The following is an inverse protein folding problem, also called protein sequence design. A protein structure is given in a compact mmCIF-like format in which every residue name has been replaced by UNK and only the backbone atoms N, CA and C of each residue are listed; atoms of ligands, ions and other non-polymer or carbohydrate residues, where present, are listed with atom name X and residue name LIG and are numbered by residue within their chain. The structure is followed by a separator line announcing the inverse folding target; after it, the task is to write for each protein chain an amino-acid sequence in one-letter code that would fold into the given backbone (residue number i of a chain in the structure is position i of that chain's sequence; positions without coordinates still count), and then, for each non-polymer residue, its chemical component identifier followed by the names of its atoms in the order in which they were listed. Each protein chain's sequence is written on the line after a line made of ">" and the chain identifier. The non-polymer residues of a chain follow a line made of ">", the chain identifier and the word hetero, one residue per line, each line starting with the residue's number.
data_IF_947594421472
#
_entry.id   IF_947594421472
#
_cell.length_a   1.000
_cell.length_b   1.000
_cell.length_c   1.000
_cell.angle_alpha   90.00
_cell.angle_beta   90.00
_cell.angle_gamma   90.00
#
_symmetry.space_group_name_H-M   'P 1'
#
loop_
_entity.id
_entity.type
_entity.pdbx_description
1 polymer ?
#
# COMPACT_ATOMS: atom_id res chain seq x y z
N UNK A 1 13.79 18.48 4.80
CA UNK A 1 13.03 17.61 3.99
C UNK A 1 11.76 17.38 4.37
N UNK A 2 10.31 17.43 3.72
CA UNK A 2 9.03 17.76 4.04
C UNK A 2 8.71 16.47 4.66
N UNK A 3 8.55 15.83 5.81
CA UNK A 3 7.73 14.36 6.27
C UNK A 3 6.66 14.45 5.64
N UNK A 4 6.22 14.06 4.97
CA UNK A 4 5.21 13.55 4.14
C UNK A 4 4.23 13.78 5.14
N UNK A 5 2.89 14.55 5.64
CA UNK A 5 1.56 14.83 6.85
C UNK A 5 0.52 14.03 6.57
N UNK A 6 0.08 13.36 7.72
CA UNK A 6 -0.38 12.42 7.88
C UNK A 6 -1.89 12.64 6.68
N UNK A 7 -1.90 13.77 6.60
CA UNK A 7 -3.00 14.28 5.54
C UNK A 7 -2.43 13.65 4.37
N UNK A 8 -1.02 13.76 3.58
CA UNK A 8 -0.80 13.39 2.53
C UNK A 8 -0.97 11.89 2.62
N UNK A 9 -0.51 11.10 3.80
CA UNK A 9 -0.32 9.32 3.37
C UNK A 9 -1.99 9.27 3.53
N UNK A 10 -2.55 10.05 4.05
CA UNK A 10 -4.40 9.61 3.66
C UNK A 10 -4.85 9.54 2.28
N UNK A 11 -4.35 10.94 1.44
CA UNK A 11 -5.11 11.07 0.56
C UNK A 11 -4.26 10.22 -0.82
N UNK A 12 -2.45 9.81 -0.29
CA UNK A 12 -2.12 8.82 -1.37
C UNK A 12 -2.62 7.63 -0.90
N UNK A 13 -3.23 6.82 0.26
CA UNK A 13 -4.22 5.70 0.61
C UNK A 13 -5.76 5.81 -0.64
N UNK A 14 -6.20 6.84 -0.23
CA UNK A 14 -7.34 6.58 -0.82
C UNK A 14 -7.30 7.00 -2.75
N UNK A 15 -6.23 7.54 -2.61
CA UNK A 15 -5.65 7.15 -4.54
C UNK A 15 -5.06 6.01 -4.56
N UNK A 16 -4.31 4.89 -4.02
CA UNK A 16 -3.97 3.85 -3.92
C UNK A 16 -5.00 2.69 -4.02
N UNK A 17 -6.40 2.90 -3.20
CA UNK A 17 -7.36 1.95 -3.23
C UNK A 17 -7.79 2.13 -4.35
N UNK A 18 -8.09 3.31 -5.29
CA UNK A 18 -8.66 3.72 -6.65
C UNK A 18 -7.57 2.72 -7.81
N UNK A 19 -6.52 3.53 -7.92
CA UNK A 19 -5.65 2.67 -8.81
C UNK A 19 -5.26 1.30 -8.97
N UNK A 20 -5.04 0.37 -7.37
CA UNK A 20 -5.07 -1.08 -7.30
C UNK A 20 -6.39 -1.53 -7.08
N UNK A 21 -7.80 -1.20 -7.24
CA UNK A 21 -8.92 -1.55 -7.07
C UNK A 21 -9.05 -2.46 -8.19
N UNK A 22 -8.28 -2.87 -9.40
CA UNK A 22 -8.15 -3.32 -10.50
C UNK A 22 -7.16 -4.67 -10.33
N UNK A 23 -6.31 -4.76 -9.32
CA UNK A 23 -5.53 -5.39 -9.02
C UNK A 23 -5.85 -6.28 -7.95
N UNK A 24 -6.61 -8.03 -8.93
CA UNK A 24 -7.02 -8.99 -7.64
C UNK A 24 -6.34 -9.67 -6.53
N UNK A 25 -4.66 -9.62 -6.78
CA UNK A 25 -3.53 -9.81 -5.83
C UNK A 25 -3.97 -8.91 -4.35
N UNK A 26 -4.30 -7.72 -4.47
CA UNK A 26 -4.43 -6.60 -3.91
C UNK A 26 -5.47 -7.06 -2.75
N UNK A 27 -4.81 -7.60 -1.58
CA UNK A 27 -5.41 -7.72 -0.61
C UNK A 27 -6.19 -6.51 0.87
N UNK A 28 -5.17 -5.75 0.57
CA UNK A 28 -5.27 -4.42 1.15
C UNK A 28 -4.09 -3.15 1.06
N UNK A 29 -4.75 -2.01 1.46
CA UNK A 29 -4.20 -0.36 1.88
C UNK A 29 -3.97 0.05 2.95
N UNK A 30 -2.59 -0.11 3.46
CA UNK A 30 -2.80 0.62 4.80
C UNK A 30 -1.56 1.73 4.44
N UNK A 31 -1.58 2.43 5.90
CA UNK A 31 -0.71 3.42 5.88
C UNK A 31 0.20 2.97 7.37
N UNK A 32 1.42 2.69 7.08
CA UNK A 32 2.29 3.11 8.26
C UNK A 32 3.02 4.09 8.57
N UNK A 33 4.11 4.37 9.60
CA UNK A 33 4.99 4.80 9.58
C UNK A 33 6.41 3.82 9.91
N UNK A 34 7.17 4.32 8.62
CA UNK A 34 8.85 3.92 8.37
C UNK A 34 9.82 4.76 8.91
N UNK A 35 10.58 4.95 9.87
CA UNK A 35 11.73 5.40 10.29
C UNK A 35 11.59 7.21 10.49
N UNK A 36 10.37 7.07 10.64
CA UNK A 36 10.09 8.56 11.63
C UNK A 36 8.70 9.53 9.91
N UNK A 37 8.46 8.52 8.93
CA UNK A 37 8.13 9.09 7.69
C UNK A 37 6.79 7.89 7.37
N UNK A 38 5.54 8.81 6.75
CA UNK A 38 4.48 7.79 6.56
C UNK A 38 4.99 7.07 5.20
N UNK A 39 4.25 6.15 5.16
CA UNK A 39 4.42 5.44 3.79
C UNK A 39 3.47 4.33 3.28
N UNK A 40 2.68 4.34 2.55
CA UNK A 40 1.72 3.45 1.89
C UNK A 40 1.94 1.66 2.16
N UNK A 41 1.48 1.25 2.83
CA UNK A 41 1.59 -0.84 2.70
C UNK A 41 0.87 -1.49 1.52
N UNK A 42 1.01 -1.85 0.89
CA UNK A 42 0.54 -2.63 -0.01
C UNK A 42 0.30 -4.17 0.40
N UNK A 43 -0.85 -5.17 1.01
CA UNK A 43 -0.27 -6.59 0.92
C UNK A 43 -0.80 -7.08 -0.01
N UNK A 44 -0.25 -8.22 -0.46
CA UNK A 44 -0.69 -8.87 -1.64
C UNK A 44 -0.74 -10.02 -1.23
N UNK A 45 -2.12 -11.03 -1.76
CA UNK A 45 -2.30 -12.18 -1.88
C UNK A 45 -1.63 -13.23 -1.89
N UNK A 46 -0.83 -12.88 -3.33
CA UNK A 46 0.24 -13.69 -4.07
C UNK A 46 1.44 -12.71 -4.84
N UNK A 47 2.22 -13.37 -5.86
CA UNK A 47 3.10 -12.54 -6.69
C UNK A 47 2.05 -12.30 -7.54
N UNK A 48 2.84 -10.80 -8.08
CA UNK A 48 1.91 -10.26 -9.40
C UNK A 48 2.54 -10.87 -10.70
N UNK A 49 2.51 -11.03 -11.32
CA UNK A 49 3.30 -11.51 -12.86
C UNK A 49 3.73 -10.01 -13.46
N UNK A 50 2.92 -8.62 -13.21
CA UNK A 50 3.02 -7.11 -13.51
C UNK A 50 3.76 -6.27 -12.57
N UNK A 51 5.19 -6.62 -11.82
CA UNK A 51 5.37 -5.70 -10.32
C UNK A 51 4.77 -4.21 -10.51
N UNK A 52 5.11 -3.95 -11.96
CA UNK A 52 5.27 -1.86 -12.42
C UNK A 52 4.08 -1.73 -12.75
N UNK A 53 3.08 -2.87 -12.47
CA UNK A 53 1.12 -1.80 -12.23
C UNK A 53 1.51 -1.22 -10.88
N UNK A 54 2.45 -1.71 -9.55
CA UNK A 54 1.99 -1.55 -8.31
C UNK A 54 3.12 -0.35 -8.46
N UNK A 55 2.91 1.24 -8.23
CA UNK A 55 3.77 2.49 -8.16
C UNK A 55 4.74 2.49 -6.94
N UNK A 56 5.58 2.91 -6.89
CA UNK A 56 6.60 3.05 -5.78
C UNK A 56 6.54 3.96 -4.95
N UNK A 57 5.38 5.26 -5.50
CA UNK A 57 5.23 6.54 -4.88
C UNK A 57 3.76 6.85 -4.98
N UNK A 58 3.21 7.35 -4.83
CA UNK A 58 1.83 7.96 -4.70
C UNK A 58 2.09 9.27 -4.06
N UNK A 59 1.66 10.34 -4.38
CA UNK A 59 1.96 11.68 -3.97
C UNK A 59 2.68 11.83 -2.97
N UNK A 60 4.09 11.69 -3.46
CA UNK A 60 4.86 11.61 -2.92
C UNK A 60 5.10 11.37 -1.07
N UNK A 61 4.57 10.07 -1.30
CA UNK A 61 4.47 8.93 -0.12
C UNK A 61 4.88 7.83 -1.24
N UNK A 62 6.07 7.10 -0.55
CA UNK A 62 6.71 5.90 -0.48
C UNK A 62 5.90 4.68 -0.25
N UNK A 63 5.81 3.54 -1.45
CA UNK A 63 4.86 2.31 -1.69
C UNK A 63 5.68 1.44 -1.40
N UNK A 64 5.18 0.16 -0.38
CA UNK A 64 6.10 -0.74 -0.01
C UNK A 64 4.73 -2.12 0.04
N UNK A 65 5.29 -2.72 -0.94
CA UNK A 65 4.88 -4.12 -1.20
C UNK A 65 5.43 -5.44 -0.18
N UNK A 66 4.17 -5.91 0.28
CA UNK A 66 3.94 -6.91 1.27
C UNK A 66 3.72 -7.95 1.04
N UNK A 67 4.26 -9.65 0.47
CA UNK A 67 3.49 -10.36 0.23
C UNK A 67 3.51 -10.90 1.29
N UNK A 68 2.37 -11.45 1.81
CA UNK A 68 1.62 -12.16 2.80
C UNK A 68 0.93 -13.32 2.86
N UNK A 69 0.31 -13.51 1.38
CA UNK A 69 -0.52 -14.92 1.43
C UNK A 69 -1.53 -14.53 1.04
N UNK A 70 -2.58 -15.84 1.20
CA UNK A 70 -4.05 -15.59 1.16
C UNK A 70 -4.36 -15.14 2.96
N UNK A 71 -4.60 -14.00 2.93
CA UNK A 71 -5.26 -13.43 4.84
C UNK A 71 -6.33 -14.45 4.63
N UNK A 72 -6.35 -15.62 5.71
CA UNK A 72 -7.52 -16.13 6.36
C UNK A 72 -7.98 -15.58 7.60
N UNK A 73 -9.34 -15.41 7.83
CA UNK A 73 -9.97 -15.23 8.95
C UNK A 73 -9.57 -16.00 9.83
N UNK A 74 -8.61 -15.71 10.98
CA UNK A 74 -8.54 -16.15 12.11
C UNK A 74 -9.66 -16.13 13.24
N UNK A 75 -10.27 -16.63 13.37
CA UNK A 75 -11.42 -17.01 14.86
C UNK A 75 -11.13 -16.48 16.04
N UNK A 76 -10.56 -15.85 17.14
CA UNK A 76 -10.81 -15.75 18.41
C UNK A 76 -11.35 -16.97 19.05
#
# INVERSE_FOLDING_TARGET
>A
MKKASLERARAAKKKALHLLSNIPEVNGVGIIKKKGKYTIKVNLSQEIAEPDRIPTEINSVPVIVNLIGTIHKQRD
#
